data_IF_323111264194
#
_entry.id   IF_323111264194
#
_cell.length_a   1.000
_cell.length_b   1.000
_cell.length_c   1.000
_cell.angle_alpha   90.00
_cell.angle_beta   90.00
_cell.angle_gamma   90.00
#
_symmetry.space_group_name_H-M   'P 1'
#
loop_
_entity.id
_entity.type
_entity.pdbx_description
1 polymer ?
#
# COMPACT_ATOMS: atom_id res chain seq x y z
N UNK A 1 8.39 26.82 7.11
CA UNK A 1 9.71 26.17 7.38
C UNK A 1 10.08 25.53 6.47
N UNK A 2 11.89 26.24 5.88
CA UNK A 2 11.73 25.97 4.26
C UNK A 2 11.63 24.29 4.24
N UNK A 3 11.81 24.30 3.28
CA UNK A 3 12.19 22.99 2.31
C UNK A 3 13.88 23.10 2.06
N UNK A 4 14.44 21.92 3.04
CA UNK A 4 15.92 22.20 1.73
C UNK A 4 16.02 20.87 0.78
N UNK A 5 16.21 20.91 -0.42
CA UNK A 5 16.26 19.74 -1.10
C UNK A 5 17.36 18.87 -0.47
N UNK A 6 17.60 17.64 -0.55
CA UNK A 6 18.58 16.89 -0.36
C UNK A 6 19.02 16.02 -1.61
N UNK A 7 19.56 16.32 -2.40
CA UNK A 7 20.41 15.92 -3.06
C UNK A 7 21.49 14.34 -3.21
N UNK A 8 21.18 13.76 -3.84
CA UNK A 8 22.06 12.19 -3.96
C UNK A 8 23.12 12.21 -3.24
N UNK A 9 23.03 11.34 -1.93
CA UNK A 9 24.50 10.68 -1.44
C UNK A 9 24.88 11.31 0.24
N UNK A 10 23.72 11.60 0.77
CA UNK A 10 23.88 11.77 2.47
C UNK A 10 23.02 10.73 2.87
N UNK A 11 23.84 10.74 4.33
CA UNK A 11 24.31 9.81 5.24
C UNK A 11 22.97 10.38 6.49
N UNK A 12 21.99 9.52 6.81
CA UNK A 12 21.18 9.46 7.76
C UNK A 12 22.10 9.78 9.11
N UNK A 13 21.88 10.85 9.46
CA UNK A 13 22.16 11.30 11.01
C UNK A 13 21.29 10.53 11.88
N UNK A 14 21.78 9.84 13.19
CA UNK A 14 21.09 9.27 14.54
C UNK A 14 20.07 10.70 14.66
N UNK A 15 18.99 10.30 14.92
CA UNK A 15 17.57 10.85 15.42
C UNK A 15 17.61 10.41 16.50
N UNK A 16 17.94 9.54 17.60
CA UNK A 16 18.08 8.78 19.12
C UNK A 16 17.65 9.72 20.50
N UNK A 17 16.67 9.78 20.33
CA UNK A 17 16.22 9.87 21.36
C UNK A 17 14.43 10.84 21.40
N UNK A 18 13.25 9.81 21.33
CA UNK A 18 11.98 10.24 21.79
C UNK A 18 11.54 10.26 20.61
N UNK A 19 11.75 10.29 19.72
CA UNK A 19 11.05 10.34 18.31
C UNK A 19 10.34 9.03 17.86
N UNK A 20 9.36 9.13 17.51
CA UNK A 20 8.46 8.07 16.79
C UNK A 20 9.47 7.12 15.93
N UNK A 21 9.54 5.78 16.00
CA UNK A 21 10.14 4.95 14.78
C UNK A 21 10.00 5.12 13.32
N UNK A 22 10.00 5.66 12.54
CA UNK A 22 10.14 5.36 11.05
C UNK A 22 10.65 5.04 10.51
N UNK A 23 10.65 3.94 9.48
CA UNK A 23 12.38 3.73 8.18
C UNK A 23 11.57 3.93 6.83
N UNK A 24 11.67 4.93 6.44
CA UNK A 24 11.63 4.77 5.06
C UNK A 24 12.30 4.20 4.21
N UNK A 25 11.98 3.30 3.33
CA UNK A 25 12.87 2.68 2.41
C UNK A 25 12.50 2.46 1.07
N UNK A 26 13.07 3.68 0.23
CA UNK A 26 13.05 4.05 -0.86
C UNK A 26 13.93 3.18 -1.83
N UNK A 27 13.46 2.78 -2.92
CA UNK A 27 14.11 1.74 -3.95
C UNK A 27 15.55 2.85 -4.52
N UNK A 28 16.35 2.53 -4.02
CA UNK A 28 17.92 2.78 -5.43
C UNK A 28 18.41 1.88 -5.94
N UNK A 29 18.87 1.77 -7.36
CA UNK A 29 19.19 0.85 -7.55
C UNK A 29 20.87 0.85 -7.31
N UNK A 30 21.12 0.14 -7.30
CA UNK A 30 22.51 -0.39 -6.27
C UNK A 30 22.72 -0.62 -4.78
N UNK A 31 22.20 -1.15 -4.14
CA UNK A 31 22.68 -1.31 -2.54
C UNK A 31 21.71 -1.19 -1.87
N UNK A 32 21.13 -1.99 -1.57
CA UNK A 32 20.05 -2.08 -0.38
C UNK A 32 20.68 -1.31 1.06
N UNK A 33 20.98 0.04 0.85
CA UNK A 33 21.11 0.94 2.47
C UNK A 33 20.40 0.59 3.30
N UNK A 34 20.10 0.13 4.14
CA UNK A 34 19.40 -0.16 5.44
C UNK A 34 20.62 0.50 6.25
N UNK A 35 20.40 2.23 6.60
CA UNK A 35 20.90 2.39 7.50
C UNK A 35 20.08 2.26 9.45
N UNK A 36 20.87 1.77 9.73
CA UNK A 36 20.35 2.36 11.78
C UNK A 36 19.11 1.72 12.19
N UNK A 37 18.67 -0.02 12.17
CA UNK A 37 18.23 0.01 13.11
C UNK A 37 19.24 -1.05 13.82
N UNK A 38 19.42 -0.95 15.22
CA UNK A 38 20.57 -1.65 15.78
C UNK A 38 19.87 -3.53 15.68
N UNK A 39 20.38 -4.21 15.81
CA UNK A 39 20.30 -5.60 16.43
C UNK A 39 19.66 -5.74 17.97
N UNK A 40 18.76 -5.66 18.13
CA UNK A 40 17.47 -6.78 18.97
C UNK A 40 16.66 -7.33 18.29
N UNK A 41 16.93 -8.76 18.98
CA UNK A 41 15.98 -9.27 19.18
C UNK A 41 14.27 -8.85 19.20
N UNK A 42 13.35 -8.89 19.11
CA UNK A 42 11.95 -8.05 19.61
C UNK A 42 11.81 -9.50 20.10
N UNK A 43 12.22 -8.95 21.51
CA UNK A 43 11.53 -9.86 22.88
C UNK A 43 9.92 -9.50 23.69
N UNK A 44 9.54 -8.61 22.36
CA UNK A 44 8.06 -8.16 23.14
C UNK A 44 6.91 -7.88 21.68
N UNK A 45 6.05 -8.69 21.85
CA UNK A 45 4.90 -8.03 20.71
C UNK A 45 5.30 -6.77 20.24
N UNK A 46 5.07 -5.86 21.09
CA UNK A 46 5.01 -4.20 20.90
C UNK A 46 6.45 -3.86 20.32
N UNK A 47 7.20 -4.89 19.41
CA UNK A 47 7.94 -4.19 18.72
C UNK A 47 8.07 -4.83 17.03
N UNK A 48 7.39 -5.49 17.20
CA UNK A 48 6.84 -6.43 15.66
C UNK A 48 6.66 -5.10 14.79
N UNK A 49 7.62 -4.86 13.59
CA UNK A 49 6.67 -3.42 12.57
C UNK A 49 5.57 -3.80 11.93
N UNK A 50 5.27 -2.77 11.43
CA UNK A 50 3.87 -2.97 10.22
C UNK A 50 4.93 -2.26 8.99
N UNK A 51 4.54 -3.17 8.20
CA UNK A 51 4.81 -3.22 6.90
C UNK A 51 3.72 -2.24 6.09
N UNK A 52 3.80 -1.29 5.68
CA UNK A 52 2.71 -0.53 4.82
C UNK A 52 3.21 -0.55 3.72
N UNK A 53 2.47 -1.09 2.86
CA UNK A 53 2.33 -1.31 1.13
C UNK A 53 1.11 -0.53 0.37
N UNK A 54 1.12 0.71 -0.49
CA UNK A 54 0.53 1.21 -1.17
C UNK A 54 -0.06 0.56 -2.61
N UNK A 55 -0.91 1.68 -3.19
CA UNK A 55 -1.85 0.91 -4.82
C UNK A 55 -0.65 0.90 -5.76
N UNK A 56 -1.55 1.46 -6.80
CA UNK A 56 -0.77 1.20 -8.04
C UNK A 56 -0.10 2.62 -8.66
N UNK A 57 -0.88 3.77 -8.16
CA UNK A 57 -0.19 4.38 -8.56
C UNK A 57 0.07 5.75 -6.91
N UNK A 58 0.24 4.77 -5.73
CA UNK A 58 0.59 5.35 -4.83
C UNK A 58 2.01 5.21 -4.62
N UNK A 59 2.43 5.72 -3.27
CA UNK A 59 3.90 5.91 -3.29
C UNK A 59 4.05 5.81 -1.40
N UNK A 60 5.33 5.82 -0.64
CA UNK A 60 5.08 5.15 0.67
C UNK A 60 4.48 7.09 1.90
N UNK A 61 4.56 7.91 0.99
CA UNK A 61 3.93 9.35 1.59
C UNK A 61 2.66 9.29 1.76
N UNK A 62 1.61 7.95 1.41
CA UNK A 62 -0.22 8.46 1.16
C UNK A 62 -0.16 7.74 2.73
N UNK A 63 1.21 6.85 3.12
CA UNK A 63 0.49 6.63 4.55
C UNK A 63 0.71 7.90 5.98
N UNK A 64 1.34 8.96 5.11
CA UNK A 64 1.91 9.68 6.59
C UNK A 64 0.67 10.07 7.26
N UNK A 65 -0.54 10.60 7.20
CA UNK A 65 -1.39 10.59 7.98
C UNK A 65 -1.93 9.19 9.15
N UNK A 66 -1.49 8.12 8.70
CA UNK A 66 -1.83 7.06 9.41
C UNK A 66 -0.80 6.49 10.21
N UNK A 67 0.32 6.56 9.68
CA UNK A 67 1.95 6.31 10.19
C UNK A 67 2.23 7.10 11.41
N UNK A 68 1.44 8.47 11.47
CA UNK A 68 1.21 9.38 12.65
C UNK A 68 0.80 8.68 13.85
N UNK A 69 -0.27 8.02 13.77
CA UNK A 69 -1.00 7.22 14.65
C UNK A 69 -0.51 6.06 15.13
N UNK A 70 0.02 5.00 14.17
CA UNK A 70 0.41 4.19 14.08
C UNK A 70 1.98 3.87 14.86
N UNK A 71 2.67 4.81 14.76
CA UNK A 71 3.94 5.14 15.24
C UNK A 71 3.64 5.17 17.17
N UNK A 72 2.76 5.69 17.66
CA UNK A 72 2.58 5.97 18.76
C UNK A 72 2.50 4.52 19.33
N UNK A 73 2.47 3.76 19.13
CA UNK A 73 2.14 2.02 19.46
C UNK A 73 3.17 1.13 18.82
N UNK A 74 3.47 1.34 17.73
CA UNK A 74 4.56 0.37 16.85
C UNK A 74 5.19 0.86 15.89
N UNK A 75 6.08 -0.01 15.57
CA UNK A 75 7.74 0.52 14.71
C UNK A 75 7.09 0.50 13.47
N UNK A 76 6.94 1.36 12.40
CA UNK A 76 6.17 1.26 11.22
C UNK A 76 7.56 1.43 10.25
N UNK A 77 7.28 0.44 9.28
CA UNK A 77 8.40 0.81 7.97
C UNK A 77 7.75 0.64 6.67
N UNK A 78 7.61 1.88 5.81
CA UNK A 78 7.00 2.31 4.42
C UNK A 78 7.37 2.22 3.13
N UNK A 79 7.33 1.48 2.66
CA UNK A 79 7.70 0.56 1.56
C UNK A 79 7.44 1.55 -0.23
N UNK A 80 8.30 1.72 -1.00
CA UNK A 80 8.18 1.93 -2.41
C UNK A 80 8.87 0.55 -2.87
N UNK A 81 7.83 -0.64 -2.90
CA UNK A 81 8.06 -1.90 -3.77
C UNK A 81 8.00 -1.97 -5.04
N UNK A 82 7.26 -0.56 -5.69
CA UNK A 82 7.42 -1.37 -7.21
C UNK A 82 8.34 -0.13 -7.89
N UNK A 83 9.21 -0.63 -8.22
CA UNK A 83 10.10 -0.09 -8.77
C UNK A 83 10.13 -0.36 -10.59
N UNK A 84 10.43 1.00 -10.90
CA UNK A 84 10.84 0.76 -12.42
C UNK A 84 11.90 -1.05 -13.09
N UNK A 85 11.33 -1.57 -13.64
CA UNK A 85 11.81 -2.34 -14.65
C UNK A 85 12.53 -2.21 -15.81
N UNK A 86 13.74 -2.05 -16.02
CA UNK A 86 14.56 -1.22 -16.98
C UNK A 86 14.53 -2.73 -17.88
N UNK A 87 13.83 -2.05 -19.23
CA UNK A 87 13.95 -2.51 -20.30
C UNK A 87 12.52 -3.24 -21.20
N UNK A 88 11.19 -2.82 -20.05
CA UNK A 88 10.02 -3.44 -20.00
C UNK A 88 9.48 -2.86 -21.09
N UNK A 89 9.92 -2.72 -22.62
CA UNK A 89 8.95 -2.83 -23.74
C UNK A 89 8.46 -4.34 -23.80
N UNK A 90 9.05 -5.30 -23.12
CA UNK A 90 8.87 -6.26 -23.03
C UNK A 90 7.53 -7.21 -22.60
N UNK A 91 7.54 -8.56 -23.18
CA UNK A 91 6.35 -9.27 -22.72
C UNK A 91 6.00 -9.63 -20.88
N UNK A 92 7.06 -9.47 -20.57
CA UNK A 92 7.06 -10.03 -19.34
C UNK A 92 6.87 -8.95 -18.06
N UNK A 93 6.10 -8.29 -18.08
CA UNK A 93 5.52 -7.35 -16.95
C UNK A 93 5.95 -7.31 -15.72
N UNK A 94 6.11 -7.23 -14.60
CA UNK A 94 5.83 -7.60 -13.19
C UNK A 94 4.97 -8.15 -12.73
N UNK A 95 5.33 -9.08 -11.73
CA UNK A 95 3.89 -10.05 -11.17
C UNK A 95 3.87 -9.51 -9.85
N UNK A 96 2.87 -9.97 -9.38
CA UNK A 96 3.00 -9.74 -7.62
C UNK A 96 4.13 -10.46 -7.19
N UNK A 97 4.05 -12.07 -7.47
CA UNK A 97 5.05 -12.48 -6.37
C UNK A 97 6.88 -11.19 -7.06
N UNK A 98 6.54 -10.91 -7.85
CA UNK A 98 8.09 -10.46 -7.90
C UNK A 98 8.36 -8.83 -6.58
N UNK A 99 6.97 -8.21 -6.86
CA UNK A 99 7.02 -7.58 -5.49
C UNK A 99 6.93 -7.85 -4.34
N UNK A 100 6.29 -9.09 -4.41
CA UNK A 100 6.22 -9.62 -2.96
C UNK A 100 7.78 -10.25 -2.52
N UNK A 101 8.55 -10.15 -3.37
CA UNK A 101 10.04 -10.84 -3.25
C UNK A 101 11.15 -9.49 -2.58
N UNK A 102 10.68 -8.79 -3.41
CA UNK A 102 11.23 -7.26 -2.74
C UNK A 102 10.55 -7.04 -1.66
N UNK A 103 9.61 -6.83 -1.16
CA UNK A 103 8.99 -6.45 0.05
C UNK A 103 9.45 -7.65 1.28
N UNK A 104 9.67 -8.49 0.77
CA UNK A 104 10.44 -9.85 2.40
C UNK A 104 11.82 -9.42 2.03
N UNK A 105 12.30 -9.29 1.13
CA UNK A 105 14.09 -8.77 1.11
C UNK A 105 13.98 -7.49 2.12
N UNK A 106 13.15 -6.56 1.59
CA UNK A 106 13.51 -4.94 2.36
C UNK A 106 12.38 -5.29 3.52
N UNK A 107 11.76 -6.10 4.32
CA UNK A 107 11.02 -5.76 5.28
C UNK A 107 11.72 -6.96 6.51
N UNK A 108 12.84 -8.07 6.01
CA UNK A 108 13.69 -9.37 6.25
C UNK A 108 15.12 -8.59 6.39
N UNK A 109 15.66 -7.21 5.74
CA UNK A 109 16.73 -6.85 6.03
C UNK A 109 16.95 -6.01 7.35
N UNK A 110 18.17 -6.40 7.88
CA UNK A 110 18.51 -6.46 9.87
C UNK A 110 18.12 -7.39 10.58
N UNK A 111 18.04 -9.04 10.13
CA UNK A 111 17.49 -9.68 10.72
C UNK A 111 16.11 -9.99 11.31
N UNK A 112 15.00 -9.44 10.89
CA UNK A 112 14.18 -9.41 11.29
C UNK A 112 13.41 -10.74 10.89
N UNK A 113 12.19 -11.22 11.73
CA UNK A 113 11.75 -12.61 11.38
C UNK A 113 10.61 -12.41 11.07
N UNK A 114 9.94 -11.45 11.68
CA UNK A 114 7.95 -11.22 11.54
C UNK A 114 8.16 -10.10 11.70
N UNK A 115 6.72 -9.60 10.92
CA UNK A 115 5.89 -8.24 11.10
C UNK A 115 4.46 -8.21 10.68
N UNK A 116 3.63 -7.45 11.30
CA UNK A 116 2.32 -7.39 10.71
C UNK A 116 2.53 -6.55 9.33
N UNK A 117 1.47 -6.82 8.52
CA UNK A 117 1.70 -6.42 7.07
C UNK A 117 0.50 -5.87 6.54
N UNK A 118 0.60 -4.56 6.09
CA UNK A 118 -0.86 -3.96 5.77
C UNK A 118 -1.14 -3.20 4.11
N UNK A 119 -1.71 -4.13 3.37
CA UNK A 119 -1.55 -3.69 1.57
C UNK A 119 -3.11 -2.83 1.83
N UNK A 120 -2.57 -1.64 0.76
CA UNK A 120 -3.91 -1.08 0.39
C UNK A 120 -3.91 -1.53 -1.59
N UNK A 121 -4.79 -1.42 -2.04
CA UNK A 121 -5.18 -1.92 -3.41
C UNK A 121 -4.70 -2.74 -4.05
N UNK A 122 -3.78 -2.09 -4.94
CA UNK A 122 -2.28 -3.47 -5.75
C UNK A 122 -1.47 -4.26 -4.02
N UNK A 123 -1.15 -2.99 -3.22
CA UNK A 123 -0.56 -3.83 -2.17
C UNK A 123 -1.45 -4.32 -1.75
N UNK A 124 -2.52 -4.51 -1.22
CA UNK A 124 -3.33 -5.76 -0.88
C UNK A 124 -3.44 -7.03 -1.41
N UNK A 125 -3.14 -7.21 -2.81
CA UNK A 125 -2.66 -8.36 -3.35
C UNK A 125 -1.32 -8.69 -3.37
N UNK A 126 -0.61 -8.05 -3.28
CA UNK A 126 1.19 -8.05 -2.33
C UNK A 126 1.19 -8.85 -1.12
N UNK A 127 0.26 -8.15 -0.46
CA UNK A 127 0.25 -8.78 0.91
C UNK A 127 -0.53 -9.78 0.94
N UNK A 128 -1.58 -10.38 0.46
CA UNK A 128 -2.20 -11.57 0.16
C UNK A 128 -1.53 -12.72 -0.34
N UNK A 129 -0.07 -12.03 -1.08
CA UNK A 129 0.57 -13.26 -1.72
C UNK A 129 1.50 -13.66 -0.78
N UNK A 130 2.45 -12.57 -0.28
CA UNK A 130 3.23 -12.46 0.85
C UNK A 130 2.57 -13.35 2.10
N UNK A 131 1.25 -13.01 2.40
CA UNK A 131 0.90 -13.70 3.93
C UNK A 131 0.88 -15.38 3.77
N UNK A 132 0.51 -15.80 2.08
CA UNK A 132 0.41 -16.91 2.13
C UNK A 132 1.75 -17.72 1.63
N UNK A 133 2.51 -17.12 0.91
CA UNK A 133 3.89 -17.95 0.65
C UNK A 133 4.80 -17.73 1.51
N UNK A 134 4.89 -16.35 2.13
CA UNK A 134 6.01 -16.28 3.37
C UNK A 134 5.31 -16.59 4.69
N UNK A 135 4.51 -17.44 5.21
CA UNK A 135 3.30 -17.25 6.14
C UNK A 135 4.45 -17.22 7.28
N UNK A 136 5.45 -17.79 7.54
CA UNK A 136 6.55 -17.60 8.71
C UNK A 136 6.94 -15.80 9.34
N UNK A 137 7.02 -15.01 8.56
CA UNK A 137 7.29 -13.89 8.26
C UNK A 137 6.17 -13.24 9.13
N UNK A 138 4.91 -13.37 8.46
CA UNK A 138 3.60 -12.67 9.03
C UNK A 138 2.77 -12.79 9.73
N UNK A 139 2.80 -11.87 10.89
CA UNK A 139 2.01 -11.92 11.79
C UNK A 139 0.36 -11.93 11.76
N UNK A 140 0.27 -10.99 11.30
CA UNK A 140 -1.22 -10.07 11.32
C UNK A 140 -1.06 -9.88 9.80
N UNK A 141 -2.38 -9.64 9.07
CA UNK A 141 -2.41 -8.92 7.54
C UNK A 141 -3.95 -8.11 7.51
N UNK A 142 -3.44 -6.84 7.37
CA UNK A 142 -4.56 -6.12 6.90
C UNK A 142 -5.03 -5.62 5.74
N UNK A 143 -6.05 -5.80 5.10
CA UNK A 143 -6.44 -5.34 3.70
C UNK A 143 -6.79 -4.60 3.41
N UNK A 144 -6.71 -3.31 3.37
CA UNK A 144 -7.88 -2.08 3.06
C UNK A 144 -7.92 -2.11 1.55
N UNK A 145 -9.17 -2.18 1.03
CA UNK A 145 -9.76 -1.80 -0.30
C UNK A 145 -8.82 -2.39 -1.16
N UNK A 146 -8.97 -4.02 -0.89
CA UNK A 146 -8.31 -5.23 -1.76
C UNK A 146 -9.11 -5.87 -2.94
N UNK A 147 -8.70 -6.50 -3.52
CA UNK A 147 -9.60 -7.11 -4.62
C UNK A 147 -8.41 -8.79 -5.26
N UNK A 148 -9.06 -9.28 -5.58
CA UNK A 148 -8.28 -11.18 -5.88
C UNK A 148 -7.85 -11.24 -6.96
N UNK A 149 -8.89 -10.30 -7.83
CA UNK A 149 -8.67 -10.73 -9.50
C UNK A 149 -9.10 -9.81 -10.25
N UNK A 150 -7.65 -9.54 -10.94
CA UNK A 150 -8.01 -8.37 -11.88
C UNK A 150 -8.27 -8.49 -13.17
N UNK A 151 -8.88 -9.62 -14.08
CA UNK A 151 -9.26 -9.80 -14.89
C UNK A 151 -10.94 -10.27 -14.72
N UNK A 152 -11.68 -10.17 -13.77
CA UNK A 152 -12.81 -9.84 -13.99
C UNK A 152 -12.91 -8.75 -15.32
N UNK A 153 -14.49 -9.16 -15.32
CA UNK A 153 -14.99 -7.88 -16.50
C UNK A 153 -14.66 -6.38 -15.79
N UNK A 154 -15.16 -6.19 -14.91
CA UNK A 154 -15.21 -4.78 -14.51
C UNK A 154 -14.08 -3.76 -14.39
N UNK A 155 -13.15 -4.88 -13.76
CA UNK A 155 -11.89 -4.46 -13.08
C UNK A 155 -10.92 -4.32 -13.93
N UNK A 156 -11.22 -5.08 -15.42
CA UNK A 156 -10.33 -5.44 -16.83
C UNK A 156 -10.56 -3.98 -17.58
N UNK A 157 -11.93 -3.65 -17.71
CA UNK A 157 -12.29 -2.57 -18.77
C UNK A 157 -12.11 -0.95 -17.63
N UNK A 158 -11.64 -1.19 -16.48
CA UNK A 158 -11.52 0.04 -15.42
C UNK A 158 -9.59 0.30 -15.65
N UNK A 159 -9.36 -0.74 -15.59
CA UNK A 159 -7.35 -0.70 -15.62
C UNK A 159 -7.10 -0.89 -17.14
N UNK A 160 -7.83 -1.30 -18.09
CA UNK A 160 -7.82 -0.57 -19.47
C UNK A 160 -7.61 0.78 -20.00
N UNK A 161 -9.09 1.40 -19.13
CA UNK A 161 -9.04 2.50 -19.67
C UNK A 161 -7.99 2.90 -18.61
N UNK A 162 -7.69 2.83 -17.45
CA UNK A 162 -7.06 3.74 -17.08
C UNK A 162 -5.21 3.37 -17.64
N UNK A 163 -4.92 2.08 -17.99
CA UNK A 163 -3.72 2.75 -19.15
C UNK A 163 -3.77 3.31 -20.40
N UNK A 164 -4.76 3.19 -20.74
CA UNK A 164 -5.16 4.00 -22.17
C UNK A 164 -4.85 5.55 -21.65
N UNK A 165 -5.76 5.76 -20.17
CA UNK A 165 -5.13 7.49 -20.44
C UNK A 165 -3.78 7.95 -19.16
N UNK A 166 -3.46 6.79 -19.18
CA UNK A 166 -2.00 7.30 -18.69
C UNK A 166 -1.44 7.72 -19.64
N UNK A 167 -1.11 6.90 -21.12
CA UNK A 167 -0.54 7.32 -22.14
C UNK A 167 -1.13 8.33 -23.28
N UNK A 168 -2.45 8.40 -22.78
CA UNK A 168 -2.90 9.66 -23.77
C UNK A 168 -3.41 10.87 -23.32
N UNK A 169 -4.01 11.05 -21.70
CA UNK A 169 -4.34 11.81 -21.31
C UNK A 169 -4.53 11.74 -19.63
N UNK A 170 -3.38 12.18 -19.06
CA UNK A 170 -3.01 11.85 -17.58
C UNK A 170 -3.79 12.66 -17.04
N UNK A 171 -3.97 14.02 -17.18
CA UNK A 171 -5.31 14.93 -16.80
C UNK A 171 -6.93 14.18 -16.40
N UNK A 172 -7.20 13.69 -17.60
CA UNK A 172 -8.27 12.95 -17.84
C UNK A 172 -8.22 11.70 -16.54
N UNK A 173 -7.38 10.74 -16.09
CA UNK A 173 -6.79 9.79 -15.92
C UNK A 173 -6.67 10.32 -13.95
N UNK A 174 -6.22 12.09 -13.76
CA UNK A 174 -6.30 12.19 -12.34
C UNK A 174 -7.88 12.59 -11.83
N UNK A 175 -8.47 12.84 -12.89
CA UNK A 175 -10.06 13.36 -12.69
C UNK A 175 -10.89 12.31 -12.22
N UNK A 176 -10.80 10.94 -13.55
CA UNK A 176 -11.29 9.58 -13.00
C UNK A 176 -10.90 9.38 -12.08
N UNK A 177 -9.43 9.40 -11.49
CA UNK A 177 -9.33 8.50 -10.27
C UNK A 177 -9.42 9.19 -8.99
N UNK A 178 -9.99 11.15 -8.86
CA UNK A 178 -10.58 11.92 -7.99
C UNK A 178 -12.12 11.36 -8.09
N UNK A 179 -13.03 11.11 -9.19
CA UNK A 179 -14.14 11.19 -9.01
C UNK A 179 -14.69 9.75 -8.56
N UNK A 180 -13.94 8.60 -9.21
CA UNK A 180 -14.25 7.35 -8.21
C UNK A 180 -13.44 6.96 -7.17
N UNK A 181 -12.78 7.53 -6.74
CA UNK A 181 -11.58 7.12 -5.20
C UNK A 181 -12.11 8.01 -4.42
N UNK A 182 -12.78 8.88 -4.45
CA UNK A 182 -13.46 9.81 -3.03
C UNK A 182 -14.77 9.84 -2.88
N UNK A 183 -15.06 10.24 -1.74
CA UNK A 183 -16.54 9.84 -1.48
C UNK A 183 -17.10 11.22 -1.74
N UNK A 184 -18.57 11.14 -2.34
CA UNK A 184 -19.30 12.73 -2.97
C UNK A 184 -18.91 13.74 -1.55
N UNK A 185 -19.17 13.52 -0.18
CA UNK A 185 -19.02 14.45 1.28
C UNK A 185 -17.63 15.01 0.86
N UNK A 186 -15.99 13.89 0.79
CA UNK A 186 -15.07 14.62 0.43
C UNK A 186 -14.99 15.37 -0.49
N UNK A 187 -15.47 15.09 -1.64
CA UNK A 187 -14.87 15.79 -3.09
C UNK A 187 -15.52 17.31 -3.05
N UNK A 188 -16.54 16.80 -2.34
CA UNK A 188 -17.56 18.61 -2.42
C UNK A 188 -17.18 19.29 -1.72
N UNK A 189 -16.63 19.12 -0.67
CA UNK A 189 -15.44 20.32 0.35
C UNK A 189 -14.94 20.68 -0.40
N UNK A 190 -14.11 20.37 -1.61
CA UNK A 190 -12.88 21.17 -2.16
C UNK A 190 -13.67 22.34 -3.71
N UNK A 191 -13.28 23.25 -3.50
CA UNK A 191 -13.25 24.30 -4.46
C UNK A 191 -12.40 23.55 -5.80
N UNK A 192 -12.70 24.55 -7.07
CA UNK A 192 -12.02 23.89 -8.85
C UNK A 192 -10.83 24.23 -8.47
N UNK A 193 -10.23 25.32 -7.54
CA UNK A 193 -8.81 26.11 -7.75
C UNK A 193 -7.84 24.46 -7.05
N UNK A 194 -8.25 23.94 -5.92
CA UNK A 194 -8.05 22.98 -4.92
C UNK A 194 -7.94 21.53 -5.85
N UNK A 195 -9.45 20.86 -6.41
CA UNK A 195 -9.21 20.31 -7.14
C UNK A 195 -7.84 20.68 -8.39
N UNK A 196 -7.79 21.52 -8.98
CA UNK A 196 -7.09 21.45 -10.57
C UNK A 196 -5.83 21.80 -9.50
N UNK A 197 -5.53 22.12 -9.10
CA UNK A 197 -4.13 21.84 -7.71
C UNK A 197 -3.93 20.47 -8.25
N UNK A 198 -4.79 19.71 -7.15
CA UNK A 198 -4.44 17.87 -6.86
C UNK A 198 -4.28 17.42 -8.32
N UNK A 199 -5.06 17.74 -9.09
CA UNK A 199 -4.39 17.36 -10.42
C UNK A 199 -3.56 17.44 -11.00
N UNK A 200 -3.40 18.85 -10.92
CA UNK A 200 -1.78 18.98 -11.74
C UNK A 200 -0.61 18.42 -10.37
N UNK A 201 -0.20 18.26 -9.48
CA UNK A 201 0.20 18.15 -8.59
C UNK A 201 0.57 16.27 -9.26
N UNK A 202 -0.77 15.42 -9.12
CA UNK A 202 -0.95 14.05 -9.63
C UNK A 202 0.01 14.06 -11.07
N UNK A 203 -0.17 14.80 -11.31
CA UNK A 203 0.35 15.10 -13.05
C UNK A 203 1.86 15.01 -13.00
N UNK A 204 2.43 15.77 -12.61
CA UNK A 204 3.48 16.35 -12.69
C UNK A 204 4.61 15.82 -11.53
N UNK A 205 4.39 15.02 -10.36
CA UNK A 205 4.66 14.60 -9.31
C UNK A 205 5.03 12.35 -9.87
N UNK A 206 4.22 12.01 -10.60
CA UNK A 206 4.12 10.92 -10.93
C UNK A 206 5.29 9.66 -11.77
N UNK A 207 5.79 8.83 -11.33
CA UNK A 207 6.58 8.39 -12.56
C UNK A 207 5.49 7.34 -13.22
N UNK A 208 5.40 8.36 -14.72
CA UNK A 208 4.40 7.35 -15.54
C UNK A 208 4.68 6.15 -16.19
N UNK A 209 6.25 5.53 -16.44
CA UNK A 209 6.20 4.62 -16.89
C UNK A 209 5.86 3.52 -15.35
N UNK A 210 6.51 4.08 -14.72
CA UNK A 210 6.25 2.68 -13.39
C UNK A 210 4.40 2.73 -12.98
N UNK A 211 4.01 3.68 -13.08
CA UNK A 211 2.38 3.50 -13.02
C UNK A 211 1.83 2.41 -14.32
N UNK A 212 2.21 2.93 -15.65
CA UNK A 212 1.94 1.73 -16.40
C UNK A 212 1.97 0.65 -16.03
N UNK A 213 3.59 0.13 -15.62
CA UNK A 213 3.76 -1.43 -15.21
C UNK A 213 3.01 -1.57 -14.24
N UNK A 214 2.43 -0.87 -13.35
CA UNK A 214 1.75 -1.40 -11.88
C UNK A 214 0.13 -1.96 -12.58
N UNK A 215 -0.44 -0.59 -13.43
CA UNK A 215 -1.80 -1.37 -13.88
C UNK A 215 -1.74 -2.03 -14.33
N UNK A 216 -0.37 -2.97 -15.33
CA UNK A 216 -0.74 -3.87 -16.25
C UNK A 216 -0.36 -5.56 -15.18
N UNK A 217 0.39 -4.76 -13.89
CA UNK A 217 -0.23 -5.63 -12.70
C UNK A 217 -1.02 -6.11 -12.46
N UNK A 218 -1.57 -4.87 -11.90
CA UNK A 218 -3.53 -4.83 -11.30
C UNK A 218 -4.32 -5.85 -12.31
N UNK A 219 -4.23 -5.85 -14.03
CA UNK A 219 -4.92 -6.32 -15.24
C UNK A 219 -4.38 -7.76 -14.84
N UNK A 220 -3.52 -8.45 -14.17
CA UNK A 220 -2.75 -9.59 -14.54
C UNK A 220 -3.10 -10.22 -12.54
N UNK A 221 -3.56 -9.10 -11.64
CA UNK A 221 -3.97 -9.97 -10.47
C UNK A 221 -4.80 -11.67 -10.14
N UNK A 222 -4.09 -12.37 -9.94
CA UNK A 222 -4.94 -13.59 -9.39
C UNK A 222 -4.10 -14.14 -8.35
N UNK A 223 -4.72 -14.01 -7.15
CA UNK A 223 -4.15 -14.18 -5.83
C UNK A 223 -5.39 -15.27 -5.03
N UNK A 224 -6.11 -15.58 -5.74
CA UNK A 224 -7.69 -16.28 -5.38
C UNK A 224 -7.42 -17.92 -4.51
N UNK A 225 -5.91 -18.03 -5.22
CA UNK A 225 -5.67 -19.51 -4.47
C UNK A 225 -4.40 -18.94 -3.34
N UNK A 226 -3.74 -17.99 -3.16
CA UNK A 226 -2.81 -18.03 -2.37
C UNK A 226 -3.92 -17.09 -0.68
N UNK A 227 -5.05 -16.41 -1.16
CA UNK A 227 -5.67 -16.11 -0.35
C UNK A 227 -6.62 -17.17 0.74
N UNK A 228 -6.58 -18.29 -0.31
CA UNK A 228 -6.96 -19.52 0.70
C UNK A 228 -6.61 -19.95 1.68
N UNK A 229 -4.95 -19.66 1.52
CA UNK A 229 -3.85 -20.78 2.43
C UNK A 229 -3.38 -19.47 3.54
N UNK A 230 -4.05 -18.25 3.46
CA UNK A 230 -3.37 -17.51 4.65
C UNK A 230 -4.24 -17.97 5.77
N UNK A 231 -2.96 -18.04 6.65
CA UNK A 231 -3.33 -18.73 8.25
C UNK A 231 -3.33 -17.74 9.30
N UNK A 232 -2.44 -16.31 8.94
CA UNK A 232 -2.19 -15.15 9.65
C UNK A 232 -3.52 -14.40 9.89
N UNK A 233 -4.03 -14.30 11.40
CA UNK A 233 -5.02 -12.86 11.34
C UNK A 233 -5.00 -12.12 10.64
N UNK A 234 -6.16 -11.94 9.94
CA UNK A 234 -6.43 -11.20 8.70
C UNK A 234 -7.78 -10.16 9.12
N UNK A 235 -7.49 -8.47 9.02
CA UNK A 235 -8.52 -7.64 8.66
C UNK A 235 -8.71 -7.15 7.49
N UNK A 236 -9.95 -7.60 6.86
CA UNK A 236 -10.58 -6.72 5.49
C UNK A 236 -11.06 -5.95 5.64
N UNK A 237 -10.47 -4.61 5.30
CA UNK A 237 -11.24 -2.94 5.44
C UNK A 237 -11.75 -3.14 4.47
N UNK A 238 -12.58 -2.17 4.05
CA UNK A 238 -13.59 -1.88 2.72
C UNK A 238 -14.04 0.17 2.95
N UNK A 239 -13.71 0.47 1.83
CA UNK A 239 -14.48 2.42 1.77
C UNK A 239 -15.40 1.56 1.42
N UNK A 240 -17.03 2.13 2.24
CA UNK A 240 -18.47 2.36 1.48
C UNK A 240 -18.46 2.41 0.63
N UNK A 241 -18.00 3.62 0.26
CA UNK A 241 -18.45 4.70 -1.11
C UNK A 241 -17.28 4.60 -2.28
N UNK A 242 -16.45 3.14 -2.13
CA UNK A 242 -15.66 3.27 -3.28
C UNK A 242 -15.86 2.27 -4.21
N UNK A 243 -15.47 3.26 -5.43
CA UNK A 243 -16.24 3.01 -6.49
C UNK A 243 -14.86 2.21 -7.87
N UNK A 244 -13.31 2.46 -7.20
CA UNK A 244 -12.72 1.97 -7.78
C UNK A 244 -12.18 0.56 -7.55
N UNK A 245 -12.69 -0.14 -6.06
CA UNK A 245 -12.59 -1.47 -5.76
C UNK A 245 -13.96 -1.53 -4.94
N UNK A 246 -15.25 -1.74 -5.59
CA UNK A 246 -16.36 -1.45 -4.98
C UNK A 246 -15.90 -3.15 -4.20
N UNK A 247 -16.77 -2.30 -2.77
CA UNK A 247 -17.27 -2.88 -1.81
C UNK A 247 -17.04 -4.29 -1.62
N UNK A 248 -17.84 -5.28 -2.53
CA UNK A 248 -18.02 -6.25 -3.15
C UNK A 248 -16.91 -7.41 -3.33
N UNK A 249 -15.91 -6.77 -4.00
CA UNK A 249 -14.14 -7.53 -4.22
C UNK A 249 -14.00 -7.61 -3.03
N UNK A 250 -14.05 -6.52 -2.18
CA UNK A 250 -13.22 -6.75 -0.77
C UNK A 250 -14.05 -7.60 -0.38
N UNK A 251 -15.16 -7.79 -0.13
CA UNK A 251 -15.82 -8.69 0.57
C UNK A 251 -15.50 -10.22 -0.31
N UNK A 252 -15.13 -10.25 -1.15
CA UNK A 252 -14.66 -11.79 -2.34
C UNK A 252 -13.67 -12.25 -1.55
N UNK A 253 -12.69 -11.13 -1.80
CA UNK A 253 -10.95 -11.63 -1.15
C UNK A 253 -11.48 -12.11 0.48
N UNK A 254 -11.66 -11.25 1.34
CA UNK A 254 -12.05 -11.65 2.46
C UNK A 254 -12.79 -12.50 2.78
N UNK A 255 -13.77 -13.26 1.60
CA UNK A 255 -14.82 -14.67 1.27
C UNK A 255 -13.38 -15.84 1.55
N UNK A 256 -12.72 -15.33 0.70
CA UNK A 256 -11.44 -16.92 0.35
C UNK A 256 -10.60 -16.34 1.49
N UNK A 257 -10.06 -15.94 2.52
CA UNK A 257 -9.55 -16.22 3.45
C UNK A 257 -10.10 -16.42 4.91
N UNK A 258 -10.19 -17.44 5.20
CA UNK A 258 -10.33 -18.49 6.32
C UNK A 258 -10.41 -17.55 7.92
N UNK A 259 -9.55 -17.07 7.87
CA UNK A 259 -9.03 -16.30 9.11
C UNK A 259 -9.49 -14.31 9.04
N UNK A 260 -10.46 -14.10 8.18
CA UNK A 260 -10.80 -12.42 7.68
C UNK A 260 -11.80 -12.47 8.73
N UNK A 261 -11.35 -11.37 9.15
CA UNK A 261 -12.64 -10.29 10.01
C UNK A 261 -12.73 -8.97 8.96
N UNK A 262 -14.03 -8.26 9.40
CA UNK A 262 -14.57 -7.60 8.45
C UNK A 262 -14.63 -6.05 9.10
N UNK A 263 -14.18 -4.94 8.40
CA UNK A 263 -14.53 -3.82 8.83
C UNK A 263 -14.67 -2.84 7.70
N UNK A 264 -15.98 -1.66 7.89
CA UNK A 264 -16.44 -0.60 7.16
C UNK A 264 -15.79 1.05 7.20
N UNK A 265 -15.51 1.72 6.54
CA UNK A 265 -15.09 3.07 6.97
C UNK A 265 -15.95 3.75 5.76
N UNK A 266 -16.69 4.52 6.25
CA UNK A 266 -17.41 5.80 5.24
C UNK A 266 -16.79 6.41 4.41
N UNK A 267 -15.88 5.89 3.80
CA UNK A 267 -14.95 6.40 2.72
C UNK A 267 -15.22 6.02 1.38
N UNK A 268 -14.54 6.59 0.47
CA UNK A 268 -14.02 6.07 -1.10
C UNK A 268 -12.83 5.29 -0.68
N UNK A 269 -11.86 5.10 -1.82
CA UNK A 269 -10.94 4.03 -2.04
C UNK A 269 -9.81 4.44 -1.51
N UNK A 270 -9.87 5.54 -1.41
CA UNK A 270 -8.36 6.26 -0.35
C UNK A 270 -9.22 6.86 0.98
N UNK A 271 -8.95 5.89 1.88
CA UNK A 271 -9.73 6.11 3.00
C UNK A 271 -8.74 6.67 4.00
N UNK A 272 -7.15 6.54 3.70
CA UNK A 272 -5.92 7.07 4.00
C UNK A 272 -5.59 8.74 4.11
N UNK A 273 -6.41 9.04 2.94
CA UNK A 273 -6.72 10.69 2.94
C UNK A 273 -7.77 11.29 3.51
N UNK A 274 -8.71 10.20 3.37
CA UNK A 274 -10.35 10.45 3.09
C UNK A 274 -10.71 10.52 5.14
N UNK A 275 -10.29 10.01 5.34
CA UNK A 275 -10.87 9.52 7.20
C UNK A 275 -9.45 8.68 7.93
N UNK A 276 -8.14 9.22 8.17
CA UNK A 276 -6.97 8.52 7.98
C UNK A 276 -7.04 8.23 9.89
N UNK A 277 -8.15 8.57 10.43
CA UNK A 277 -7.67 8.45 11.82
C UNK A 277 -8.67 7.65 11.84
N UNK A 278 -9.83 7.26 11.32
CA UNK A 278 -10.46 6.04 11.71
C UNK A 278 -10.07 4.58 10.92
N UNK A 279 -9.66 5.08 9.63
CA UNK A 279 -8.69 3.74 9.38
C UNK A 279 -7.52 3.12 10.14
N UNK A 280 -6.62 3.91 11.12
CA UNK A 280 -5.54 4.17 11.64
C UNK A 280 -6.92 3.06 13.24
N UNK A 281 -7.38 3.37 13.34
CA UNK A 281 -8.17 3.17 14.59
C UNK A 281 -8.48 1.94 14.72
N UNK A 282 -8.75 1.63 13.35
CA UNK A 282 -9.40 0.37 12.90
C UNK A 282 -7.94 -0.88 12.81
N UNK A 283 -6.84 -0.27 12.10
CA UNK A 283 -5.56 -1.10 12.05
C UNK A 283 -5.32 -1.29 13.31
N UNK A 284 -5.16 -0.32 14.41
CA UNK A 284 -4.92 -0.70 15.82
C UNK A 284 -5.65 -1.03 16.69
N UNK A 285 -6.67 -1.31 16.52
CA UNK A 285 -7.42 -2.22 17.51
C UNK A 285 -7.35 -3.43 16.70
N UNK A 286 -7.17 -3.97 15.84
CA UNK A 286 -6.86 -5.50 15.09
C UNK A 286 -5.14 -5.67 15.20
N UNK A 287 -4.50 -4.98 15.24
CA UNK A 287 -3.04 -5.11 15.13
C UNK A 287 -2.67 -5.13 16.69
N UNK A 288 -2.91 -4.77 17.83
CA UNK A 288 -3.06 -4.65 19.30
C UNK A 288 -3.99 -6.06 19.53
N UNK A 289 -4.47 -6.84 19.31
CA UNK A 289 -5.47 -7.84 19.61
C UNK A 289 -4.12 -8.51 19.73
N UNK A 290 -4.20 -9.54 21.09
CA UNK A 290 -3.54 -11.03 21.10
C UNK A 290 -4.02 -11.67 20.24
N UNK A 291 -3.21 -12.46 19.03
CA UNK A 291 -3.25 -13.04 18.25
C UNK A 291 -2.55 -14.61 18.72
N UNK A 292 -3.41 -16.29 18.58
CA UNK A 292 -2.55 -16.90 18.67
C UNK A 292 -0.90 -17.32 18.22
#
# INVERSE_FOLDING_TARGET
MTLESISSGGRVRDALSGSPKVAIVTGASSGIGLVGLEKQRPNNEEEVPVVLLHGTSGQSEDWSQVVEQLTKHRPVIRLDYAEPVAGTDSVDAPRVSDFADRVVAAAGAGGRHRFDLVGFSLGAAVATFIAAEYSEMVRSVVLVSGFSYGADPRMRLQFDLWLHLARTDKTALGKLLLVSGLSREFLSAFDENTINGIIQSFVAMNDWPLIEQNIRVDLAVDVREQAKKIKAPTLSITGKYDQIVPPFYTQELADLIPTAKRAEIPSGHLSFMEKPVDLASAMLTFLLEKHP
#
